data_IF_991041889369
#
_entry.id   IF_991041889369
#
_cell.length_a   1.000
_cell.length_b   1.000
_cell.length_c   1.000
_cell.angle_alpha   90.00
_cell.angle_beta   90.00
_cell.angle_gamma   90.00
#
_symmetry.space_group_name_H-M   'P 1'
#
loop_
_entity.id
_entity.type
_entity.pdbx_description
1 polymer ?
#
# COMPACT_ATOMS: atom_id res chain seq x y z
N UNK A 1 10.42 36.69 21.02
CA UNK A 1 9.66 37.92 20.59
C UNK A 1 10.31 37.98 18.69
N UNK A 2 9.79 37.99 17.57
CA UNK A 2 10.28 37.97 16.04
C UNK A 2 10.23 39.49 16.05
N UNK A 3 11.15 39.78 15.37
CA UNK A 3 11.39 41.11 15.15
C UNK A 3 10.48 41.64 14.14
N UNK A 4 10.03 43.34 14.11
CA UNK A 4 8.57 43.89 13.22
C UNK A 4 8.83 43.97 11.92
N UNK A 5 9.87 43.43 11.51
CA UNK A 5 10.48 43.10 9.84
C UNK A 5 10.01 41.63 9.64
N UNK A 6 10.29 40.76 10.76
CA UNK A 6 10.07 39.24 10.46
C UNK A 6 8.33 39.08 10.32
N UNK A 7 7.79 39.78 11.24
CA UNK A 7 6.11 39.83 11.18
C UNK A 7 5.64 40.61 9.70
N UNK A 8 5.99 41.06 9.29
CA UNK A 8 6.03 41.55 7.78
C UNK A 8 6.22 40.62 6.59
N UNK A 9 7.29 40.14 6.53
CA UNK A 9 7.57 39.04 5.34
C UNK A 9 6.79 37.86 6.00
N UNK A 10 6.32 37.53 7.27
CA UNK A 10 5.37 36.30 7.10
C UNK A 10 4.26 36.95 6.89
N UNK A 11 3.21 38.02 6.47
CA UNK A 11 2.40 38.45 5.56
C UNK A 11 2.19 38.52 4.54
N UNK A 12 3.51 38.92 4.05
CA UNK A 12 4.10 38.82 2.52
C UNK A 12 4.23 37.40 2.13
N UNK A 13 4.88 36.29 2.95
CA UNK A 13 5.12 34.74 2.53
C UNK A 13 2.84 34.32 2.66
N UNK A 14 2.21 34.80 3.66
CA UNK A 14 0.79 34.34 3.84
C UNK A 14 0.04 34.48 2.50
N UNK A 15 -0.05 35.81 2.25
CA UNK A 15 -0.30 36.37 0.97
C UNK A 15 0.09 35.68 -0.26
N UNK A 16 0.75 35.34 -0.76
CA UNK A 16 1.73 34.72 -1.65
C UNK A 16 1.04 33.09 -1.45
N UNK A 17 0.15 32.85 -0.29
CA UNK A 17 -0.03 31.50 -0.60
C UNK A 17 -1.42 31.73 -0.37
N UNK A 18 -2.00 32.39 -0.47
CA UNK A 18 -3.74 32.63 -0.35
C UNK A 18 -4.19 32.59 -1.84
N UNK A 19 -3.06 34.18 -2.25
CA UNK A 19 -3.39 34.21 -3.56
C UNK A 19 -3.16 33.11 -4.78
N UNK A 20 -2.00 31.96 -4.56
CA UNK A 20 -2.00 30.76 -5.00
C UNK A 20 -3.17 29.74 -4.77
N UNK A 21 -3.10 29.77 -3.57
CA UNK A 21 -4.14 29.33 -3.45
C UNK A 21 -5.86 29.17 -3.79
N UNK A 22 -5.57 30.59 -3.74
CA UNK A 22 -7.79 31.09 -3.78
C UNK A 22 -7.87 31.28 -5.71
N UNK A 23 -6.70 31.62 -6.20
CA UNK A 23 -6.78 31.88 -7.59
C UNK A 23 -6.40 31.51 -8.84
N UNK A 24 -5.00 30.78 -8.40
CA UNK A 24 -4.06 30.59 -9.39
C UNK A 24 -4.40 28.88 -9.64
N UNK A 25 -4.30 28.49 -8.44
CA UNK A 25 -4.07 26.85 -8.16
C UNK A 25 -5.49 26.10 -8.22
N UNK A 26 -6.23 25.53 -9.24
CA UNK A 26 -7.13 24.26 -9.24
C UNK A 26 -7.49 23.80 -7.61
N UNK A 27 -8.50 23.50 -7.42
CA UNK A 27 -8.47 22.87 -6.09
C UNK A 27 -8.05 21.18 -6.07
N UNK A 28 -8.24 20.69 -7.08
CA UNK A 28 -7.91 19.20 -7.82
C UNK A 28 -6.36 19.49 -7.74
N UNK A 29 -5.63 20.47 -7.70
CA UNK A 29 -4.02 20.07 -7.23
C UNK A 29 -3.86 20.77 -5.87
N UNK A 30 -4.28 20.39 -4.59
CA UNK A 30 -4.02 20.38 -3.64
C UNK A 30 -2.51 20.64 -2.79
N UNK A 31 -1.74 20.52 -3.06
CA UNK A 31 0.13 20.41 -2.96
C UNK A 31 0.29 21.90 -2.73
N UNK A 32 -0.49 22.79 -2.97
CA UNK A 32 0.49 24.08 -2.73
C UNK A 32 -0.35 24.79 -1.41
N UNK A 33 -1.97 24.20 -1.28
CA UNK A 33 -2.72 24.03 0.14
C UNK A 33 -2.38 23.29 1.13
N UNK A 34 -1.77 22.26 0.80
CA UNK A 34 -0.97 21.30 2.26
C UNK A 34 0.39 21.83 2.37
N UNK A 35 1.02 23.08 1.92
CA UNK A 35 2.11 23.79 2.31
C UNK A 35 1.55 24.87 3.00
N UNK A 36 0.51 25.44 2.24
CA UNK A 36 0.14 26.44 3.25
C UNK A 36 -0.53 26.25 4.46
N UNK A 37 -1.55 25.37 4.65
CA UNK A 37 -1.69 24.44 5.72
C UNK A 37 -0.75 24.32 7.00
N UNK A 38 0.93 23.83 6.11
CA UNK A 38 1.65 23.93 7.18
C UNK A 38 2.47 24.86 7.37
N UNK A 39 2.53 25.40 6.96
CA UNK A 39 2.86 27.13 6.92
C UNK A 39 1.95 27.87 8.43
N UNK A 40 1.02 27.96 8.25
CA UNK A 40 -0.20 28.81 9.57
C UNK A 40 0.56 27.66 10.63
N UNK A 41 0.26 26.80 10.57
CA UNK A 41 0.67 25.48 11.55
C UNK A 41 1.97 25.64 12.39
N UNK A 42 3.00 25.96 11.48
CA UNK A 42 4.25 26.25 11.42
C UNK A 42 4.35 27.72 12.36
N UNK A 43 3.59 28.43 12.22
CA UNK A 43 3.06 29.55 13.25
C UNK A 43 1.94 29.57 14.45
N UNK A 44 1.88 28.63 14.27
CA UNK A 44 1.35 28.24 15.97
C UNK A 44 -0.41 28.03 15.24
N UNK A 45 -0.69 28.57 14.16
CA UNK A 45 -2.06 29.07 13.55
C UNK A 45 -2.57 27.73 13.17
N UNK A 46 -2.74 26.65 14.39
CA UNK A 46 -3.10 25.22 14.17
C UNK A 46 -4.59 25.04 13.70
N UNK A 47 -5.64 25.92 13.95
CA UNK A 47 -7.17 26.26 13.41
C UNK A 47 -7.32 26.49 11.77
N UNK A 48 -6.33 27.52 11.45
CA UNK A 48 -6.49 28.01 10.34
C UNK A 48 -5.60 26.99 9.41
N UNK A 49 -5.05 26.02 9.91
CA UNK A 49 -4.37 25.18 9.21
C UNK A 49 -5.56 23.75 8.95
N UNK A 50 -6.17 23.44 10.07
CA UNK A 50 -7.32 22.78 10.05
C UNK A 50 -8.52 22.86 9.17
N UNK A 51 -9.10 24.41 9.01
CA UNK A 51 -9.22 25.17 7.96
C UNK A 51 -9.28 24.69 6.87
N UNK A 52 -8.35 25.16 6.19
CA UNK A 52 -7.94 24.57 4.92
C UNK A 52 -7.35 23.39 4.65
N UNK A 53 -7.51 22.70 5.23
CA UNK A 53 -7.63 21.31 5.28
C UNK A 53 -8.73 20.29 5.24
N UNK A 54 -9.40 20.72 5.88
CA UNK A 54 -11.27 20.66 6.11
C UNK A 54 -11.77 21.11 4.89
N UNK A 55 -11.22 22.33 4.26
CA UNK A 55 -11.83 23.33 2.72
C UNK A 55 -11.38 22.21 1.63
N UNK A 56 -9.86 21.50 1.62
CA UNK A 56 -9.37 20.67 0.82
C UNK A 56 -10.93 19.27 0.52
N UNK A 57 -11.12 18.85 1.45
CA UNK A 57 -11.27 17.86 1.70
C UNK A 57 -12.85 18.17 1.61
N UNK A 58 -13.64 18.77 1.85
CA UNK A 58 -14.84 19.37 1.08
C UNK A 58 -14.87 19.16 0.18
N UNK A 59 -13.97 19.51 -1.10
CA UNK A 59 -13.84 19.19 -2.40
C UNK A 59 -13.10 17.87 -3.03
N UNK A 60 -12.70 17.24 -2.41
CA UNK A 60 -11.71 16.20 -2.53
C UNK A 60 -12.07 14.88 -1.18
N UNK A 61 -12.86 14.29 -1.28
CA UNK A 61 -13.48 14.14 0.10
C UNK A 61 -12.54 12.48 0.33
N UNK A 62 -11.92 12.19 -0.58
CA UNK A 62 -11.09 10.54 -0.54
C UNK A 62 -10.13 10.61 -0.76
N UNK A 63 -9.51 12.05 -0.75
CA UNK A 63 -7.47 12.57 -0.87
C UNK A 63 -6.77 12.19 0.44
N UNK A 64 -6.14 11.01 -0.14
CA UNK A 64 -5.69 10.13 0.98
C UNK A 64 -4.33 11.09 1.63
N UNK A 65 -3.47 11.69 1.09
CA UNK A 65 -2.94 12.73 1.29
C UNK A 65 -3.28 13.42 2.53
N UNK A 66 -3.82 14.36 1.87
CA UNK A 66 -5.04 15.20 2.67
C UNK A 66 -5.57 14.98 4.52
N UNK A 67 -6.17 13.46 4.09
CA UNK A 67 -6.53 13.17 5.50
C UNK A 67 -5.66 12.40 6.00
N UNK A 68 -4.24 11.84 5.68
CA UNK A 68 -3.27 11.60 6.45
C UNK A 68 -2.59 13.23 7.05
N UNK A 69 -2.55 14.04 6.59
CA UNK A 69 -1.95 15.50 6.95
C UNK A 69 -3.13 15.73 8.18
N UNK A 70 -4.23 16.64 8.17
CA UNK A 70 -5.14 16.35 9.21
C UNK A 70 -5.39 15.73 10.41
N UNK A 71 -5.17 14.71 9.88
CA UNK A 71 -5.12 13.48 11.19
C UNK A 71 -3.62 13.78 11.95
N UNK A 72 -2.52 13.83 11.23
CA UNK A 72 -1.48 14.69 11.83
C UNK A 72 -1.22 15.59 12.82
N UNK A 73 -1.89 17.03 12.10
CA UNK A 73 -2.12 17.73 12.54
C UNK A 73 -2.95 18.29 14.26
N UNK A 74 -3.87 17.38 13.84
CA UNK A 74 -4.83 16.53 15.00
C UNK A 74 -3.58 16.25 16.47
N UNK A 75 -3.01 14.95 15.69
CA UNK A 75 -2.01 14.46 16.63
C UNK A 75 -1.10 15.41 17.27
N UNK A 76 -0.65 16.58 16.66
CA UNK A 76 0.00 17.75 16.79
C UNK A 76 -0.58 18.60 17.73
N UNK A 77 -1.66 18.84 17.47
CA UNK A 77 -2.04 20.04 18.46
C UNK A 77 -3.48 19.49 19.16
N UNK A 78 -3.39 18.28 19.33
CA UNK A 78 -5.28 18.04 20.17
C UNK A 78 -4.17 16.90 20.31
N UNK A 79 -3.51 15.84 20.55
CA UNK A 79 -2.66 14.71 21.35
C UNK A 79 -3.74 13.62 20.36
N UNK A 80 -3.23 12.15 20.59
CA UNK A 80 -3.11 10.72 19.60
C UNK A 80 -4.69 10.75 19.86
N UNK A 81 -5.48 11.10 20.82
CA UNK A 81 -6.77 10.58 21.10
C UNK A 81 -7.46 10.98 19.75
N UNK A 82 -7.43 12.63 19.61
CA UNK A 82 -7.78 13.20 18.42
C UNK A 82 -7.66 12.59 17.30
N UNK A 83 -6.28 12.64 17.33
CA UNK A 83 -5.86 12.03 15.45
C UNK A 83 -7.13 10.76 15.42
N UNK A 84 -6.89 9.49 16.50
CA UNK A 84 -7.35 8.21 16.15
C UNK A 84 -8.84 8.35 15.54
N UNK A 85 -9.67 9.68 16.60
CA UNK A 85 -11.21 9.77 16.37
C UNK A 85 -11.25 10.55 14.84
N UNK A 86 -10.44 11.28 14.35
CA UNK A 86 -10.19 11.91 12.99
C UNK A 86 -10.16 10.57 11.83
N UNK A 87 -9.23 9.90 12.34
CA UNK A 87 -8.71 8.27 11.48
C UNK A 87 -10.28 8.00 11.28
N UNK A 88 -11.10 7.35 12.41
CA UNK A 88 -12.05 6.48 12.27
C UNK A 88 -13.42 7.32 11.75
N UNK A 89 -13.39 8.53 11.84
CA UNK A 89 -14.84 9.33 11.64
C UNK A 89 -14.49 9.13 9.95
N UNK A 90 -13.31 9.46 9.19
CA UNK A 90 -13.24 8.84 8.20
C UNK A 90 -13.19 7.30 7.11
N UNK A 91 -12.44 6.41 8.16
CA UNK A 91 -12.80 5.14 8.00
C UNK A 91 -14.18 4.68 7.59
N UNK A 92 -15.21 5.62 8.67
CA UNK A 92 -16.68 4.78 8.40
C UNK A 92 -17.17 5.72 7.83
N UNK A 93 -16.70 6.36 7.23
CA UNK A 93 -17.23 7.26 5.73
C UNK A 93 -17.75 6.44 4.74
N UNK A 94 -19.27 6.58 4.08
CA UNK A 94 -19.37 5.76 2.83
C UNK A 94 -18.72 6.52 1.55
N UNK A 95 -17.88 7.18 1.33
CA UNK A 95 -17.64 7.53 -0.06
C UNK A 95 -16.00 7.70 -0.38
N UNK A 96 -15.49 6.27 0.51
CA UNK A 96 -14.03 6.19 0.12
C UNK A 96 -14.09 5.05 -0.58
N UNK A 97 -12.77 4.89 -1.37
CA UNK A 97 -12.17 3.86 -2.17
C UNK A 97 -11.79 2.79 -1.28
N UNK A 98 -11.98 1.52 -1.52
CA UNK A 98 -11.53 0.48 -0.49
C UNK A 98 -9.87 0.35 -0.47
N UNK A 99 -8.46 1.34 -1.29
CA UNK A 99 -7.46 1.65 -1.40
C UNK A 99 -7.44 2.62 -0.24
N UNK A 100 -7.93 4.37 -0.24
CA UNK A 100 -7.82 4.62 0.37
C UNK A 100 -8.45 4.10 2.38
N UNK A 101 -9.49 3.70 2.30
CA UNK A 101 -9.95 2.90 3.38
C UNK A 101 -8.96 2.31 4.28
N UNK A 102 -8.42 1.19 3.34
CA UNK A 102 -7.26 0.34 3.81
C UNK A 102 -6.13 1.21 4.37
N UNK A 103 -5.64 1.97 3.64
CA UNK A 103 -4.14 2.96 3.80
C UNK A 103 -4.79 3.96 5.23
N UNK A 104 -5.47 4.09 5.65
CA UNK A 104 -6.43 4.70 6.63
C UNK A 104 -6.19 4.35 7.78
N UNK A 105 -7.03 2.54 7.39
CA UNK A 105 -7.14 1.69 8.85
C UNK A 105 -5.53 1.17 9.37
N UNK A 106 -4.41 1.15 8.20
CA UNK A 106 -3.56 1.05 8.48
C UNK A 106 -2.54 1.79 9.24
N UNK A 107 -2.68 3.07 8.58
CA UNK A 107 -2.25 4.43 10.25
C UNK A 107 -3.04 4.31 10.89
N UNK A 108 -4.19 3.95 11.00
CA UNK A 108 -4.84 4.24 12.48
C UNK A 108 -4.23 3.22 13.62
N UNK A 109 -4.06 1.59 12.29
CA UNK A 109 -3.08 0.45 13.39
C UNK A 109 -2.11 0.84 14.07
N UNK A 110 -1.36 1.58 13.25
CA UNK A 110 0.14 1.91 13.29
C UNK A 110 -0.18 3.26 14.96
N UNK A 111 -0.94 3.97 14.58
CA UNK A 111 -1.59 5.09 15.80
C UNK A 111 -1.82 4.71 17.11
N UNK A 112 -2.66 3.21 17.12
CA UNK A 112 -3.47 2.48 18.38
C UNK A 112 -2.31 1.97 18.47
N UNK A 113 -0.87 0.72 18.47
CA UNK A 113 0.26 0.35 18.63
C UNK A 113 1.00 1.48 19.35
N UNK A 114 1.22 2.55 19.20
CA UNK A 114 1.72 3.52 19.94
C UNK A 114 1.34 3.56 21.59
N UNK A 115 -0.14 3.55 21.36
CA UNK A 115 -0.75 4.13 22.79
C UNK A 115 -1.04 3.01 23.64
N UNK A 116 -1.63 1.73 23.10
CA UNK A 116 -2.13 0.58 23.62
C UNK A 116 -1.71 -0.65 24.02
N UNK A 117 -0.10 -0.75 22.48
CA UNK A 117 0.24 -1.89 22.19
C UNK A 117 -0.48 -3.14 22.44
N UNK A 118 -1.85 -2.99 21.62
CA UNK A 118 -3.19 -4.11 21.26
C UNK A 118 -3.69 -3.84 20.43
N UNK A 119 -3.83 -4.01 19.12
CA UNK A 119 -4.52 -3.86 17.83
C UNK A 119 -6.07 -4.51 17.92
N UNK A 120 -6.89 -3.88 18.55
CA UNK A 120 -8.17 -4.68 18.95
C UNK A 120 -9.02 -4.23 17.70
N UNK A 121 -9.30 -3.17 17.29
CA UNK A 121 -9.88 -2.80 15.79
C UNK A 121 -9.02 -3.02 14.50
N UNK A 122 -7.90 -3.69 14.32
CA UNK A 122 -7.67 -4.06 13.53
C UNK A 122 -7.70 -5.65 12.66
N UNK A 123 -8.73 -6.24 13.43
CA UNK A 123 -9.18 -7.36 13.32
C UNK A 123 -9.67 -7.36 12.24
N UNK A 124 -10.04 -6.37 11.16
CA UNK A 124 -10.83 -6.53 9.76
C UNK A 124 -9.84 -6.89 8.49
N UNK A 125 -8.69 -7.52 8.94
CA UNK A 125 -7.85 -8.08 7.64
C UNK A 125 -8.56 -8.09 6.77
N UNK A 126 -9.14 -9.47 6.90
CA UNK A 126 -9.91 -9.84 5.55
C UNK A 126 -11.35 -8.60 4.21
N UNK A 127 -11.04 -7.66 5.02
CA UNK A 127 -11.76 -6.32 4.17
C UNK A 127 -10.64 -5.81 3.15
N UNK A 128 -9.62 -5.97 3.52
CA UNK A 128 -8.41 -5.30 2.53
C UNK A 128 -7.13 -5.91 2.73
N UNK A 129 -7.75 -6.95 1.72
CA UNK A 129 -6.58 -8.17 1.09
C UNK A 129 -6.14 -7.76 -0.68
N UNK A 130 -6.69 -6.54 -0.78
CA UNK A 130 -5.96 -5.85 -1.95
C UNK A 130 -5.38 -4.73 -1.53
N UNK A 131 -4.92 -4.34 -0.43
CA UNK A 131 -4.79 -3.00 -0.03
C UNK A 131 -3.12 -2.90 0.39
N UNK A 132 -1.92 -2.76 -0.33
CA UNK A 132 -0.27 -3.35 -0.22
C UNK A 132 0.12 -2.42 1.28
N UNK A 133 -0.38 -0.63 1.58
CA UNK A 133 0.21 -0.21 2.91
C UNK A 133 -0.18 -0.56 3.97
N UNK A 134 -1.81 -1.46 3.93
CA UNK A 134 -2.10 -2.16 4.83
C UNK A 134 -1.61 -3.00 5.21
N UNK A 135 -0.77 -4.14 4.65
CA UNK A 135 -0.46 -4.99 4.82
C UNK A 135 1.37 -4.84 4.90
N UNK A 136 1.72 -4.01 4.43
CA UNK A 136 3.38 -3.49 4.78
C UNK A 136 3.26 -2.95 6.18
N UNK A 137 2.23 -1.94 6.50
CA UNK A 137 2.38 -1.33 7.82
C UNK A 137 2.49 -2.01 9.03
N UNK A 138 0.99 -3.30 8.98
CA UNK A 138 0.52 -4.15 9.93
C UNK A 138 1.90 -5.44 10.16
N UNK A 139 2.54 -6.05 9.07
CA UNK A 139 3.50 -6.36 8.82
C UNK A 139 4.94 -6.08 9.80
N UNK A 140 5.01 -4.73 9.72
CA UNK A 140 6.26 -3.87 10.34
C UNK A 140 5.65 -4.00 12.04
N UNK A 141 4.86 -3.58 12.12
CA UNK A 141 3.92 -3.43 13.05
C UNK A 141 4.19 -4.42 13.99
N UNK A 142 3.86 -6.13 13.70
CA UNK A 142 4.03 -7.32 14.15
C UNK A 142 5.36 -7.42 14.84
N UNK A 143 6.28 -7.15 13.30
CA UNK A 143 7.86 -7.23 13.61
C UNK A 143 8.46 -6.41 14.59
N UNK A 144 8.03 -5.08 15.38
CA UNK A 144 8.15 -4.25 15.89
C UNK A 144 8.00 -4.46 17.58
N UNK A 145 6.76 -5.34 17.52
CA UNK A 145 6.53 -5.75 19.14
C UNK A 145 7.32 -6.27 19.31
N UNK A 146 7.23 -6.20 21.42
CA UNK A 146 8.59 -6.31 22.10
C UNK A 146 8.61 -7.91 22.57
N UNK A 147 9.38 -8.45 22.19
CA UNK A 147 9.09 -10.00 22.86
C UNK A 147 10.45 -10.37 23.76
N UNK A 148 10.19 -9.96 25.40
CA UNK A 148 11.22 -10.19 26.19
C UNK A 148 11.72 -11.96 26.66
N UNK A 149 10.73 -12.40 26.86
CA UNK A 149 10.63 -13.91 27.27
C UNK A 149 10.41 -14.90 25.97
N UNK A 150 11.17 -16.17 26.66
CA UNK A 150 10.83 -16.90 25.93
C UNK A 150 9.80 -17.92 24.94
N UNK A 151 8.29 -17.01 25.86
CA UNK A 151 7.04 -17.69 25.63
C UNK A 151 6.45 -16.59 24.64
N UNK A 152 6.81 -14.79 24.92
CA UNK A 152 6.59 -13.85 24.00
C UNK A 152 7.18 -14.31 22.87
N UNK A 153 8.15 -14.94 22.68
CA UNK A 153 8.93 -14.80 21.51
C UNK A 153 8.51 -15.61 20.09
N UNK A 154 8.09 -16.76 21.15
CA UNK A 154 6.91 -17.85 20.22
C UNK A 154 5.89 -17.29 19.83
N UNK A 155 5.08 -16.87 20.60
CA UNK A 155 3.75 -15.92 20.43
C UNK A 155 4.09 -14.92 19.31
N UNK A 156 5.48 -14.09 19.08
CA UNK A 156 5.85 -13.30 18.17
C UNK A 156 5.92 -13.74 16.77
N UNK A 157 6.75 -15.04 16.87
CA UNK A 157 7.13 -15.58 15.40
C UNK A 157 5.12 -15.90 15.30
N UNK A 158 4.23 -16.18 15.69
CA UNK A 158 3.40 -16.89 15.48
C UNK A 158 2.68 -15.99 14.83
N UNK A 159 2.67 -14.40 15.89
CA UNK A 159 1.79 -13.05 14.78
C UNK A 159 2.44 -13.02 13.35
N UNK A 160 3.54 -12.25 13.52
CA UNK A 160 4.52 -12.02 12.29
C UNK A 160 4.05 -13.30 11.04
N UNK A 161 4.11 -14.57 11.38
CA UNK A 161 4.17 -15.46 10.38
C UNK A 161 2.42 -15.70 9.89
N UNK A 162 1.57 -15.62 10.66
CA UNK A 162 0.30 -15.53 10.98
C UNK A 162 0.03 -14.38 9.90
N UNK A 163 0.22 -13.20 9.39
CA UNK A 163 0.05 -11.86 8.81
C UNK A 163 1.02 -12.06 7.88
N UNK A 164 1.94 -12.90 7.85
CA UNK A 164 2.71 -13.44 6.21
C UNK A 164 2.19 -14.10 5.55
N UNK A 165 1.45 -15.56 6.22
CA UNK A 165 0.92 -16.46 5.80
C UNK A 165 -0.59 -15.68 5.05
N UNK A 166 -1.50 -14.81 5.83
CA UNK A 166 -2.53 -14.32 4.85
C UNK A 166 -2.28 -13.56 3.92
N UNK A 167 -1.37 -12.99 3.34
CA UNK A 167 -0.80 -12.20 2.27
C UNK A 167 -0.12 -12.92 1.44
N UNK A 168 0.49 -14.38 1.59
CA UNK A 168 0.91 -15.04 0.56
C UNK A 168 -0.05 -15.68 0.02
N UNK A 169 -0.92 -15.97 1.02
CA UNK A 169 -2.62 -17.59 -0.10
C UNK A 169 -3.73 -16.75 0.28
N UNK A 170 -4.00 -15.61 0.65
CA UNK A 170 -5.14 -14.95 0.72
C UNK A 170 -5.29 -14.01 0.17
N UNK A 171 -4.22 -13.19 0.21
CA UNK A 171 -4.66 -11.51 -0.45
C UNK A 171 -4.53 -11.54 -2.05
N UNK A 172 -5.03 -10.32 -2.55
CA UNK A 172 -5.23 -9.82 -4.36
C UNK A 172 -3.84 -9.00 -4.73
N UNK A 173 -2.75 -9.20 -3.39
CA UNK A 173 -1.66 -7.94 -3.92
C UNK A 173 -0.87 -8.78 -5.29
N UNK A 174 -0.05 -7.97 -5.90
CA UNK A 174 0.64 -7.74 -6.99
C UNK A 174 1.76 -8.60 -6.54
N UNK A 175 2.63 -9.74 -7.26
CA UNK A 175 3.42 -10.65 -7.13
C UNK A 175 4.64 -9.84 -7.03
N UNK A 176 4.95 -8.99 -7.20
CA UNK A 176 6.00 -7.84 -7.04
C UNK A 176 6.08 -7.52 -5.11
N UNK A 177 5.02 -6.97 -4.67
CA UNK A 177 4.11 -6.77 -3.45
C UNK A 177 4.66 -7.87 -2.58
N UNK A 178 4.45 -9.11 -3.18
CA UNK A 178 4.60 -10.45 -2.48
C UNK A 178 5.98 -10.96 -1.95
N UNK A 179 6.76 -10.72 -3.43
CA UNK A 179 8.17 -10.63 -3.18
C UNK A 179 8.74 -10.05 -2.35
N UNK A 180 8.69 -8.72 -2.01
CA UNK A 180 8.83 -7.59 -1.43
C UNK A 180 8.91 -8.26 -0.07
N UNK A 181 7.36 -8.53 0.55
CA UNK A 181 7.11 -8.99 1.59
C UNK A 181 7.74 -10.10 2.01
N UNK A 182 8.13 -11.23 1.04
CA UNK A 182 9.03 -12.68 1.35
C UNK A 182 10.34 -11.87 1.49
N UNK A 183 10.65 -10.96 0.96
CA UNK A 183 12.08 -10.88 1.27
C UNK A 183 12.05 -9.73 3.06
N UNK A 184 11.23 -9.23 3.01
CA UNK A 184 11.12 -8.92 4.70
C UNK A 184 10.92 -9.76 5.65
N UNK A 185 10.24 -11.01 5.10
CA UNK A 185 9.89 -12.50 6.34
C UNK A 185 10.98 -12.64 6.69
N UNK A 186 11.68 -12.97 5.65
CA UNK A 186 13.45 -14.21 5.55
C UNK A 186 14.16 -12.92 6.47
N UNK A 187 14.14 -11.82 6.11
CA UNK A 187 15.24 -11.03 7.70
C UNK A 187 14.75 -11.29 8.62
N UNK A 188 13.49 -11.19 8.63
CA UNK A 188 13.07 -11.19 10.28
C UNK A 188 13.57 -12.91 10.49
N UNK A 189 12.68 -13.71 9.80
CA UNK A 189 13.34 -15.64 10.45
C UNK A 189 14.95 -15.61 10.99
N UNK A 190 16.14 -14.66 10.20
CA UNK A 190 17.54 -14.73 10.09
C UNK A 190 17.39 -13.58 11.65
N UNK A 191 17.11 -12.67 11.99
CA UNK A 191 17.57 -12.34 12.82
C UNK A 191 16.58 -12.46 14.38
N UNK A 192 15.57 -12.89 14.45
CA UNK A 192 14.32 -12.70 15.26
C UNK A 192 13.75 -14.34 15.11
N UNK A 193 13.83 -15.25 14.18
CA UNK A 193 12.91 -16.33 13.91
C UNK A 193 13.42 -17.73 15.37
N UNK A 194 12.33 -18.44 15.35
CA UNK A 194 12.90 -19.78 16.55
C UNK A 194 13.69 -20.76 15.85
N UNK A 195 14.35 -21.86 16.62
CA UNK A 195 15.46 -22.21 16.67
C UNK A 195 15.70 -22.82 15.21
N UNK A 196 14.52 -23.09 14.97
CA UNK A 196 14.25 -23.97 13.69
C UNK A 196 14.06 -23.00 12.22
N UNK A 197 14.13 -21.72 12.31
CA UNK A 197 13.67 -20.76 11.05
C UNK A 197 14.35 -20.91 10.06
N UNK A 198 15.24 -21.65 10.20
CA UNK A 198 16.83 -21.76 8.90
C UNK A 198 15.58 -22.40 8.31
N UNK A 199 15.17 -23.50 8.48
CA UNK A 199 14.77 -24.63 7.19
C UNK A 199 13.86 -23.88 6.81
N UNK A 200 12.46 -23.05 7.25
CA UNK A 200 11.75 -22.79 6.60
C UNK A 200 12.63 -21.15 5.63
N UNK A 201 13.56 -20.53 6.26
CA UNK A 201 14.29 -19.64 5.24
C UNK A 201 14.67 -19.89 4.02
N UNK A 202 15.16 -21.57 4.44
CA UNK A 202 15.63 -22.22 2.51
C UNK A 202 14.51 -23.01 2.05
N UNK A 203 13.28 -23.08 2.61
CA UNK A 203 12.33 -23.55 1.80
C UNK A 203 11.77 -22.38 1.15
N UNK A 204 11.37 -20.95 1.57
CA UNK A 204 10.69 -19.67 1.08
C UNK A 204 11.92 -19.60 0.07
N UNK A 205 12.90 -19.01 0.55
CA UNK A 205 14.36 -19.20 -0.56
C UNK A 205 14.42 -19.57 -1.96
N UNK A 206 14.15 -20.95 -1.70
CA UNK A 206 13.71 -21.82 -2.99
C UNK A 206 12.46 -21.64 -3.70
N UNK A 207 11.36 -21.66 -3.13
CA UNK A 207 10.22 -20.67 -3.72
C UNK A 207 10.18 -19.56 -4.32
N UNK A 208 11.07 -18.43 -4.36
CA UNK A 208 10.94 -17.04 -4.53
C UNK A 208 12.26 -16.98 -5.77
N UNK A 209 13.42 -17.73 -5.25
CA UNK A 209 14.17 -17.22 -5.90
C UNK A 209 14.54 -18.60 -6.81
N UNK A 210 14.23 -19.93 -6.85
CA UNK A 210 14.34 -20.87 -7.30
C UNK A 210 14.20 -20.69 -9.11
N UNK A 211 14.27 -21.63 -9.93
CA UNK A 211 13.57 -22.07 -11.30
C UNK A 211 11.99 -22.26 -11.03
N UNK A 212 11.78 -21.77 -12.22
CA UNK A 212 9.88 -21.57 -12.63
C UNK A 212 9.40 -23.01 -12.02
N UNK A 213 10.37 -24.00 -12.74
CA UNK A 213 9.38 -25.48 -11.59
C UNK A 213 9.67 -25.41 -10.24
N UNK A 214 10.25 -24.82 -9.09
CA UNK A 214 9.49 -24.27 -8.10
C UNK A 214 8.82 -23.65 -7.56
N UNK A 215 8.51 -22.49 -8.18
CA UNK A 215 7.60 -21.15 -7.90
C UNK A 215 6.55 -21.70 -8.17
N UNK A 216 5.99 -22.04 -6.73
CA UNK A 216 4.32 -22.92 -6.45
C UNK A 216 3.53 -21.47 -7.03
N UNK A 217 3.77 -20.32 -7.30
CA UNK A 217 2.65 -19.52 -7.61
C UNK A 217 2.69 -19.01 -9.14
N UNK A 218 4.08 -18.67 -9.41
CA UNK A 218 3.73 -19.47 -11.05
C UNK A 218 3.64 -20.10 -11.98
N UNK A 219 3.40 -21.44 -11.37
CA UNK A 219 2.71 -21.93 -11.84
C UNK A 219 1.00 -22.08 -11.89
N UNK A 220 0.33 -21.60 -10.78
CA UNK A 220 -0.67 -21.36 -10.87
C UNK A 220 -1.44 -19.91 -11.60
N UNK A 221 -0.64 -19.13 -11.92
CA UNK A 221 -0.70 -17.90 -12.85
C UNK A 221 -0.60 -17.74 -14.45
N UNK A 222 -0.64 -19.56 -14.74
CA UNK A 222 -0.77 -20.11 -15.73
C UNK A 222 0.66 -19.67 -16.96
N UNK A 223 1.54 -18.88 -16.51
CA UNK A 223 2.63 -18.36 -17.38
C UNK A 223 3.40 -19.46 -18.28
N UNK A 224 3.01 -20.81 -17.85
CA UNK A 224 3.86 -21.96 -18.37
C UNK A 224 2.56 -22.78 -19.28
N UNK A 225 2.60 -22.25 -20.44
CA UNK A 225 1.88 -23.78 -21.48
C UNK A 225 2.53 -22.90 -22.43
N UNK A 226 3.30 -23.94 -23.05
CA UNK A 226 3.73 -23.90 -24.36
C UNK A 226 5.53 -24.05 -24.22
N UNK A 227 6.15 -25.29 -24.51
CA UNK A 227 6.27 -26.45 -24.83
C UNK A 227 7.38 -27.17 -25.51
N UNK A 228 7.60 -28.06 -25.01
CA UNK A 228 8.64 -28.95 -25.79
C UNK A 228 8.69 -29.21 -27.12
N UNK A 229 9.83 -28.94 -27.63
CA UNK A 229 9.57 -28.65 -29.09
C UNK A 229 10.11 -29.99 -29.98
N UNK A 230 8.75 -30.79 -30.07
CA UNK A 230 9.01 -31.92 -30.93
C UNK A 230 9.10 -31.37 -32.52
N UNK A 231 9.93 -31.41 -32.85
CA UNK A 231 10.16 -31.20 -34.57
C UNK A 231 9.27 -32.18 -35.20
N UNK A 232 8.86 -31.74 -35.89
CA UNK A 232 8.09 -32.27 -37.33
C UNK A 232 8.89 -32.81 -38.40
N UNK A 233 9.02 -34.29 -38.62
CA UNK A 233 9.60 -34.76 -39.85
C UNK A 233 8.67 -34.01 -40.55
N UNK A 234 9.09 -33.49 -42.27
CA UNK A 234 8.52 -33.55 -43.37
C UNK A 234 8.02 -35.12 -43.99
N UNK A 235 6.50 -34.37 -44.26
CA UNK A 235 5.92 -35.78 -44.59
C UNK A 235 5.24 -35.27 -46.06
N UNK A 236 5.93 -36.16 -47.26
CA UNK A 236 6.04 -34.74 -48.74
C UNK A 236 4.51 -34.67 -49.40
N UNK A 237 4.28 -34.20 -49.84
CA UNK A 237 2.88 -33.41 -50.73
C UNK A 237 3.25 -34.32 -51.64
N UNK A 238 2.35 -35.28 -52.59
CA UNK A 238 2.20 -36.51 -53.51
C UNK A 238 0.87 -35.36 -54.24
N UNK A 239 1.77 -35.02 -55.33
CA UNK A 239 1.00 -34.35 -56.50
C UNK A 239 0.22 -35.38 -57.02
N UNK A 240 -0.98 -34.77 -57.87
CA UNK A 240 -2.37 -35.43 -57.99
C UNK A 240 -1.85 -34.39 -59.62
N UNK A 241 -2.23 -35.24 -60.85
CA UNK A 241 -2.19 -34.53 -62.36
C UNK A 241 -3.51 -34.27 -62.36
N UNK A 242 -3.28 -32.91 -63.55
CA UNK A 242 -5.20 -32.39 -64.02
C UNK A 242 -4.67 -33.09 -65.28
N UNK A 243 -6.17 -33.49 -65.90
CA UNK A 243 -6.52 -33.69 -67.09
C UNK A 243 -7.86 -33.05 -67.58
N UNK A 244 -7.97 -32.03 -68.29
CA UNK A 244 -8.56 -31.86 -69.78
C UNK A 244 -9.80 -31.63 -70.22
N UNK A 245 -10.03 -30.59 -70.40
CA UNK A 245 -11.11 -30.24 -71.60
C UNK A 245 -12.71 -30.05 -71.34
N UNK A 246 -12.84 -29.23 -72.39
CA UNK A 246 -14.17 -28.96 -73.23
C UNK A 246 -15.43 -27.83 -72.36
N UNK A 247 -15.28 -26.58 -73.02
CA UNK A 247 -15.42 -25.65 -74.39
C UNK A 247 -17.08 -25.22 -74.33
N UNK A 248 -17.03 -24.04 -75.19
CA UNK A 248 -18.43 -23.64 -75.93
C UNK A 248 -18.65 -22.26 -74.65
N UNK A 249 -18.40 -20.90 -75.31
CA UNK A 249 -19.42 -20.41 -76.27
C UNK A 249 -20.49 -20.01 -76.18
N UNK A 250 -21.42 -18.53 -76.19
CA UNK A 250 -20.59 -17.37 -76.88
C UNK A 250 -22.02 -16.38 -76.33
N UNK A 251 -21.87 -15.15 -76.76
CA UNK A 251 -22.74 -13.73 -77.18
C UNK A 251 -23.63 -13.64 -75.89
#
# INVERSE_FOLDING_TARGET
>A
MLSQEDGKKTEEVRNIYQRASCTFVPIQRPTVRLWYAKFEESLGHSDVADDILEAILMNLPGHLEVIIELTNLHRRSRGVDAAIQTLRAYVNGADLSPYVRGALVAEWARMMSEINGKPDEASHQDQYLDCRPFWLKWFFFEVNQPARDAKDQKQHYQRVKAVYDTVRQRSNLPLATIKDMTAYYLTYLQERGPSDAMQEVMELDKEVNGPASVQKRAKQEGMLDGGDGVVPQESAVAVQPVNGQGAGAGY
#
